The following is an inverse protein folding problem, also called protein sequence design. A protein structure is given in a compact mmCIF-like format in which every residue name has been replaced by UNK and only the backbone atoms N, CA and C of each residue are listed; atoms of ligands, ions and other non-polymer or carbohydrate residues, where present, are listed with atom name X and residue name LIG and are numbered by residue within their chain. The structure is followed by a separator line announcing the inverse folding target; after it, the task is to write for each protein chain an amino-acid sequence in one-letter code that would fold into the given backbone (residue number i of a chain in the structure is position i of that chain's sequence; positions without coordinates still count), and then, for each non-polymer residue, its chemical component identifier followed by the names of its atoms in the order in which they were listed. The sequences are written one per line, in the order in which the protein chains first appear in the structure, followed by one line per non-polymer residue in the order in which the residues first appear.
data_IF_589188416278
#
_entry.id   IF_589188416278
#
_cell.length_a   1.000
_cell.length_b   1.000
_cell.length_c   1.000
_cell.angle_alpha   90.00
_cell.angle_beta   90.00
_cell.angle_gamma   90.00
#
_symmetry.space_group_name_H-M   'P 1'
#
loop_
_entity.id
_entity.type
_entity.pdbx_description
1 polymer ?
#
# COMPACT_ATOMS: atom_id res chain seq x y z
N UNK A 1 2.48 -4.44 8.13
CA UNK A 1 1.55 -3.43 8.80
C UNK A 1 1.99 -3.08 10.33
N UNK A 2 1.96 -1.83 10.25
CA UNK A 2 2.33 -1.20 11.23
C UNK A 2 0.68 -0.70 11.79
N UNK A 3 -0.29 -0.73 11.31
CA UNK A 3 -1.71 -1.01 11.58
C UNK A 3 -2.66 -2.02 11.00
N UNK A 4 -3.00 -2.58 12.12
CA UNK A 4 -4.12 -3.43 11.79
C UNK A 4 -5.08 -3.07 10.92
N UNK A 5 -5.45 -3.23 10.22
CA UNK A 5 -7.11 -3.31 9.45
C UNK A 5 -7.55 -4.97 9.32
N UNK A 6 -8.34 -5.21 9.33
CA UNK A 6 -9.60 -6.35 9.51
C UNK A 6 -9.49 -6.42 8.25
N UNK A 7 -8.74 -6.47 7.32
CA UNK A 7 -8.70 -6.95 5.77
C UNK A 7 -9.50 -8.21 5.59
N UNK A 8 -9.72 -8.65 4.82
CA UNK A 8 -10.81 -9.91 5.04
C UNK A 8 -9.75 -11.20 4.09
N UNK A 9 -9.16 -10.58 2.83
CA UNK A 9 -8.21 -11.47 1.87
C UNK A 9 -7.32 -11.47 3.12
N UNK A 10 -6.42 -12.85 2.24
CA UNK A 10 -4.91 -13.19 1.90
C UNK A 10 -4.16 -12.57 1.16
N UNK A 11 -4.48 -12.02 0.24
CA UNK A 11 -4.22 -11.62 -0.96
C UNK A 11 -3.56 -10.19 -0.80
N UNK A 12 -2.52 -10.09 -1.70
CA UNK A 12 -1.41 -8.83 -1.24
C UNK A 12 -1.48 -7.76 -2.41
N UNK A 13 -2.31 -6.70 -2.12
CA UNK A 13 -3.30 -5.46 -3.36
C UNK A 13 -1.71 -5.22 -3.79
N UNK A 14 -0.36 -5.33 -3.08
CA UNK A 14 0.72 -4.49 -3.38
C UNK A 14 1.49 -5.18 -4.78
N UNK A 15 1.60 -5.08 -5.60
CA UNK A 15 2.81 -6.07 -6.57
C UNK A 15 4.26 -5.21 -6.62
N UNK A 16 5.39 -5.75 -6.59
CA UNK A 16 6.08 -5.10 -7.46
C UNK A 16 6.46 -5.53 -8.62
N UNK A 17 6.42 -4.50 -9.62
CA UNK A 17 6.33 -4.96 -11.24
C UNK A 17 7.94 -4.42 -11.89
N UNK A 18 8.67 -3.82 -11.57
CA UNK A 18 10.13 -3.12 -11.34
C UNK A 18 10.67 -2.07 -10.65
N UNK A 19 12.18 -1.93 -9.94
CA UNK A 19 12.59 -1.49 -9.65
C UNK A 19 13.88 -0.67 -10.00
N UNK A 20 14.86 0.46 -9.95
CA UNK A 20 16.07 0.64 -10.17
C UNK A 20 17.07 0.85 -9.26
N UNK A 21 16.59 1.68 -8.32
CA UNK A 21 17.33 2.17 -7.05
C UNK A 21 16.61 3.24 -6.47
N UNK A 22 16.54 3.81 -7.00
CA UNK A 22 15.98 5.76 -7.46
C UNK A 22 14.52 5.56 -7.79
N UNK A 23 13.75 4.60 -7.99
CA UNK A 23 11.94 4.13 -8.13
C UNK A 23 11.86 2.79 -7.81
N UNK A 24 10.46 2.57 -7.35
CA UNK A 24 9.91 1.37 -7.59
C UNK A 24 8.25 1.64 -8.56
N UNK A 25 8.06 0.92 -9.82
CA UNK A 25 6.86 1.03 -9.81
C UNK A 25 6.11 -0.57 -9.62
N UNK A 26 4.97 -0.66 -8.97
CA UNK A 26 4.42 -1.27 -8.24
C UNK A 26 2.64 -1.74 -9.45
N UNK A 27 2.02 -2.78 -9.07
CA UNK A 27 0.45 -2.69 -9.15
C UNK A 27 -0.02 -3.02 -8.19
N UNK A 28 -1.47 -1.52 -8.15
CA UNK A 28 -1.86 -1.85 -6.84
C UNK A 28 -3.79 -2.26 -7.22
N UNK A 29 -3.81 -3.27 -6.65
CA UNK A 29 -5.23 -3.91 -7.09
C UNK A 29 -5.82 -3.98 -5.88
N UNK A 30 -7.75 -4.30 -6.47
CA UNK A 30 -8.68 -4.52 -5.37
C UNK A 30 -8.33 -6.00 -5.11
N UNK A 31 -8.18 -6.54 -4.18
CA UNK A 31 -8.35 -7.71 -3.39
C UNK A 31 -9.31 -8.74 -2.03
N UNK A 32 -9.91 -7.22 -1.79
CA UNK A 32 -10.62 -7.16 -0.80
C UNK A 32 -12.03 -7.84 -0.95
N UNK A 33 -13.09 -7.38 -1.90
CA UNK A 33 -14.15 -7.97 -1.80
C UNK A 33 -14.09 -9.01 -3.01
N UNK A 34 -15.09 -10.11 -2.66
CA UNK A 34 -14.48 -11.80 -3.03
C UNK A 34 -15.04 -11.69 -4.84
N UNK A 35 -14.16 -11.88 -5.19
CA UNK A 35 -14.16 -11.82 -6.71
C UNK A 35 -14.91 -12.82 -8.13
N UNK A 36 -15.87 -14.06 -6.97
CA UNK A 36 -16.32 -15.25 -6.94
C UNK A 36 -17.26 -14.64 -8.26
N UNK A 37 -17.92 -13.18 -8.33
CA UNK A 37 -19.17 -13.06 -8.82
C UNK A 37 -18.67 -11.54 -9.16
N UNK A 38 -18.97 -12.05 -10.90
CA UNK A 38 -18.58 -10.58 -11.46
C UNK A 38 -19.68 -9.10 -11.39
N UNK A 39 -18.87 -7.60 -11.46
CA UNK A 39 -18.93 -6.82 -11.22
C UNK A 39 -19.35 -6.08 -9.40
N UNK A 40 -18.45 -6.84 -8.71
CA UNK A 40 -18.12 -6.38 -7.22
C UNK A 40 -17.42 -5.43 -7.46
N UNK A 41 -17.36 -4.22 -7.10
CA UNK A 41 -16.52 -3.00 -6.98
C UNK A 41 -16.40 -2.56 -5.57
N UNK A 42 -15.24 -1.93 -5.37
CA UNK A 42 -14.55 -1.21 -4.40
C UNK A 42 -15.03 -0.01 -4.91
N UNK A 43 -15.73 0.96 -3.45
CA UNK A 43 -16.13 2.10 -3.61
C UNK A 43 -14.67 3.11 -3.66
N UNK A 44 -13.66 3.07 -3.23
CA UNK A 44 -12.44 3.58 -3.30
C UNK A 44 -11.02 3.07 -3.14
N UNK A 45 -9.97 2.84 -3.59
CA UNK A 45 -8.58 2.89 -3.20
C UNK A 45 -7.69 4.77 -3.55
N UNK A 46 -6.75 4.72 -1.86
CA UNK A 46 -5.82 5.76 -2.83
C UNK A 46 -4.83 5.62 -1.90
N UNK A 47 -3.78 5.61 -2.86
CA UNK A 47 -2.07 5.50 -2.88
C UNK A 47 -1.70 6.74 -2.05
N UNK A 48 -1.07 7.23 -1.36
CA UNK A 48 -0.15 8.30 -0.68
C UNK A 48 1.54 7.80 -0.97
N UNK A 49 2.24 8.74 -1.94
CA UNK A 49 3.31 8.39 -1.82
C UNK A 49 4.02 9.79 -2.49
N UNK A 50 5.76 9.39 -2.50
CA UNK A 50 6.30 10.44 -2.88
C UNK A 50 6.45 10.04 -4.64
N UNK A 51 5.93 11.32 -5.55
CA UNK A 51 6.22 10.90 -6.91
C UNK A 51 7.66 11.02 -7.48
N UNK A 52 7.75 10.25 -9.03
CA UNK A 52 9.44 10.55 -9.51
C UNK A 52 9.67 12.02 -9.73
N UNK A 53 9.11 12.96 -9.32
CA UNK A 53 8.80 14.39 -8.98
C UNK A 53 9.35 15.44 -7.65
N UNK A 54 9.74 14.08 -6.78
CA UNK A 54 9.51 14.52 -5.19
C UNK A 54 8.36 15.11 -4.58
N UNK A 55 7.33 14.76 -5.50
CA UNK A 55 6.21 15.66 -4.52
C UNK A 55 5.39 14.34 -4.27
N UNK A 56 5.03 15.12 -2.57
CA UNK A 56 3.40 14.26 -1.96
C UNK A 56 2.51 14.00 -2.85
N UNK A 57 2.28 12.77 -3.38
CA UNK A 57 1.23 12.02 -3.95
C UNK A 57 -0.08 11.49 -3.91
N UNK A 58 -1.34 11.87 -3.41
CA UNK A 58 -2.04 10.85 -3.32
C UNK A 58 -2.97 10.77 -4.60
N UNK A 59 -3.36 9.24 -5.45
CA UNK A 59 -3.85 9.15 -6.48
C UNK A 59 -4.99 8.18 -5.70
N UNK A 60 -6.62 8.88 -6.09
CA UNK A 60 -7.57 7.97 -5.86
C UNK A 60 -7.88 7.01 -7.09
N UNK A 61 -8.54 6.10 -6.64
CA UNK A 61 -9.30 5.15 -7.58
C UNK A 61 -10.68 4.87 -7.32
N UNK A 62 -11.83 5.28 -8.07
CA UNK A 62 -12.70 4.94 -7.42
C UNK A 62 -13.90 3.29 -8.28
N UNK A 63 -14.90 2.60 -8.15
CA UNK A 63 -14.79 1.61 -9.05
C UNK A 63 -14.42 1.06 -9.81
N UNK A 64 -13.03 0.82 -8.44
CA UNK A 64 -12.00 -0.65 -9.08
C UNK A 64 -12.52 -2.36 -9.00
N UNK A 65 -12.79 -2.70 -9.68
CA UNK A 65 -13.29 -3.80 -10.53
C UNK A 65 -12.38 -5.12 -9.60
N UNK A 66 -13.09 -6.39 -9.05
CA UNK A 66 -11.50 -7.30 -8.29
C UNK A 66 -10.44 -7.50 -9.81
N UNK A 67 -9.28 -7.83 -9.13
CA UNK A 67 -8.32 -8.28 -10.05
C UNK A 67 -7.51 -7.35 -10.97
N UNK A 68 -8.64 -5.87 -11.23
CA UNK A 68 -8.35 -4.85 -11.95
C UNK A 68 -6.54 -4.28 -11.01
N UNK A 69 -5.87 -3.97 -11.85
CA UNK A 69 -4.49 -3.23 -10.99
C UNK A 69 -4.82 -2.07 -11.59
N UNK A 70 -3.81 -1.12 -10.92
CA UNK A 70 -3.87 0.18 -11.84
C UNK A 70 -1.55 0.41 -11.56
N UNK A 71 -1.15 0.86 -12.30
CA UNK A 71 0.24 0.89 -11.70
C UNK A 71 0.70 2.30 -11.50
N UNK A 72 1.35 2.26 -10.22
CA UNK A 72 2.37 3.43 -9.93
C UNK A 72 3.28 3.48 -9.76
N UNK A 73 4.04 4.85 -9.91
CA UNK A 73 5.88 4.95 -9.55
C UNK A 73 5.99 5.95 -8.53
N UNK A 74 6.56 5.10 -7.59
CA UNK A 74 7.47 6.02 -6.69
C UNK A 74 8.36 6.30 -6.87
N UNK A 75 9.25 7.24 -6.23
CA UNK A 75 10.53 7.75 -5.66
C UNK A 75 10.82 7.01 -4.64
N UNK A 76 12.06 6.78 -4.34
CA UNK A 76 12.75 5.98 -3.28
C UNK A 76 14.13 7.18 -2.47
N UNK A 77 13.83 6.88 -1.18
CA UNK A 77 14.58 7.64 -0.61
C UNK A 77 15.48 6.42 0.41
N UNK A 78 17.18 6.62 0.33
CA UNK A 78 17.87 6.10 0.46
C UNK A 78 17.55 4.46 0.62
N UNK A 79 17.25 4.40 -0.71
CA UNK A 79 16.67 2.68 -1.08
C UNK A 79 15.04 2.23 -1.07
N UNK A 80 13.90 2.84 -0.67
CA UNK A 80 13.08 2.33 -0.23
C UNK A 80 11.93 3.24 0.09
N UNK A 81 10.88 3.55 -0.62
CA UNK A 81 9.75 4.27 -0.13
C UNK A 81 8.47 3.98 0.31
N UNK A 82 8.14 4.82 1.08
CA UNK A 82 6.76 4.49 2.14
C UNK A 82 5.55 4.86 1.27
N UNK A 83 4.65 3.67 1.35
CA UNK A 83 3.35 4.29 0.55
C UNK A 83 2.03 3.57 2.01
N UNK A 84 1.29 4.70 1.73
CA UNK A 84 0.29 4.56 2.51
C UNK A 84 -1.10 4.21 1.25
N UNK A 85 -1.76 3.33 1.94
CA UNK A 85 -2.87 2.98 1.27
C UNK A 85 -3.73 3.24 2.16
N UNK A 86 -4.85 3.99 1.75
CA UNK A 86 -6.33 4.16 2.07
C UNK A 86 -7.56 3.40 1.43
N UNK A 87 -8.48 2.63 2.13
CA UNK A 87 -9.68 1.74 1.71
C UNK A 87 -10.96 2.23 2.20
N UNK A 88 -11.60 1.97 1.20
CA UNK A 88 -13.16 2.22 1.35
C UNK A 88 -14.20 1.25 0.45
N UNK A 89 -15.15 0.96 1.78
CA UNK A 89 -16.24 0.38 1.00
C UNK A 89 -17.09 0.80 1.62
N UNK A 90 -18.49 0.81 1.76
CA UNK A 90 -19.68 0.69 2.14
C UNK A 90 -20.27 -0.43 3.19
N UNK A 91 -19.26 -1.69 2.34
CA UNK A 91 -19.96 -2.93 2.89
C UNK A 91 -19.67 -2.91 4.25
N UNK A 92 -20.61 -3.64 5.57
CA UNK A 92 -20.59 -3.38 6.54
C UNK A 92 -19.27 -4.81 7.16
N UNK A 93 -18.37 -4.30 7.68
CA UNK A 93 -17.40 -5.19 8.32
C UNK A 93 -16.62 -5.63 7.24
N UNK A 94 -16.63 -5.10 5.53
CA UNK A 94 -15.11 -5.09 5.23
C UNK A 94 -13.78 -4.39 5.54
N UNK A 95 -14.25 -3.47 6.04
CA UNK A 95 -12.45 -2.33 6.64
C UNK A 95 -13.57 -1.83 7.96
N UNK A 96 -12.25 -2.03 8.59
CA UNK A 96 -12.50 -1.38 10.33
C UNK A 96 -11.15 -1.33 10.52
N UNK A 97 -10.55 -0.29 11.45
CA UNK A 97 -9.61 -0.23 12.34
C UNK A 97 -9.84 -1.03 13.53
N UNK A 98 -8.78 -1.79 14.19
CA UNK A 98 -9.26 -3.09 14.96
C UNK A 98 -9.29 -2.20 16.12
N UNK A 99 -8.99 -1.21 16.57
CA UNK A 99 -9.14 -0.13 17.49
C UNK A 99 -10.62 0.72 17.71
N UNK A 100 -11.35 0.18 16.45
CA UNK A 100 -12.73 1.30 16.00
C UNK A 100 -12.90 2.06 16.05
N UNK A 101 -11.25 3.01 15.67
CA UNK A 101 -10.85 4.27 15.74
C UNK A 101 -11.45 4.92 14.04
N UNK A 102 -11.37 6.13 14.15
CA UNK A 102 -11.43 6.65 12.55
C UNK A 102 -10.20 7.07 11.85
N UNK A 103 -10.12 6.45 10.56
CA UNK A 103 -9.06 6.32 9.85
C UNK A 103 -9.10 8.08 9.24
N UNK A 104 -7.77 8.74 9.49
CA UNK A 104 -7.47 10.08 8.83
C UNK A 104 -6.85 9.76 8.06
N UNK A 105 -7.50 10.50 6.91
CA UNK A 105 -7.04 10.06 5.06
C UNK A 105 -6.33 11.63 4.98
N UNK A 106 -4.93 11.84 4.60
CA UNK A 106 -4.69 12.54 3.92
C UNK A 106 -5.59 13.95 2.99
N UNK A 107 -6.15 15.12 2.60
CA UNK A 107 -6.73 15.73 2.49
C UNK A 107 -6.85 15.68 0.75
N UNK A 108 -5.37 15.54 0.07
CA UNK A 108 -4.87 15.23 -1.14
C UNK A 108 -5.51 14.06 -1.89
N UNK A 109 -6.00 13.23 -0.74
CA UNK A 109 -6.34 11.79 -1.39
C UNK A 109 -8.13 12.35 -1.71
N UNK A 110 -8.76 13.33 -1.32
CA UNK A 110 -10.11 13.58 -1.74
C UNK A 110 -10.91 12.23 -1.25
N UNK A 111 -10.96 12.00 0.41
CA UNK A 111 -11.34 10.64 0.81
C UNK A 111 -13.53 11.08 1.18
N UNK A 112 -13.74 10.23 0.08
CA UNK A 112 -15.28 10.52 0.92
C UNK A 112 -15.38 9.09 1.58
N UNK A 113 -17.02 9.16 2.32
CA UNK A 113 -17.74 7.90 2.87
C UNK A 113 -17.82 8.37 4.56
N UNK A 114 -17.70 6.77 5.07
CA UNK A 114 -17.57 7.09 6.87
C UNK A 114 -16.07 6.41 7.12
N UNK A 115 -15.27 7.31 7.76
CA UNK A 115 -14.01 7.09 8.33
C UNK A 115 -13.76 5.99 9.18
N UNK A 116 -14.79 5.28 10.28
CA UNK A 116 -14.63 4.14 10.37
C UNK A 116 -14.92 2.39 9.54
N UNK A 117 -15.59 3.11 8.35
CA UNK A 117 -15.71 2.15 7.29
C UNK A 117 -14.33 2.31 6.41
N UNK A 118 -13.37 3.14 6.98
CA UNK A 118 -11.83 2.90 5.84
C UNK A 118 -11.04 2.29 6.59
N UNK A 119 -9.84 1.88 6.08
CA UNK A 119 -8.59 1.20 6.33
C UNK A 119 -7.60 1.67 5.79
N UNK A 120 -6.19 1.68 6.66
CA UNK A 120 -5.18 2.69 6.06
C UNK A 120 -3.92 1.38 6.83
N UNK A 121 -2.49 1.46 5.46
CA UNK A 121 -2.20 0.11 5.67
C UNK A 121 -0.58 0.72 4.75
N UNK A 122 -0.05 0.60 5.64
CA UNK A 122 1.96 0.76 5.36
C UNK A 122 1.93 0.23 4.76
N UNK A 123 2.82 0.82 3.51
CA UNK A 123 3.87 -0.61 3.00
C UNK A 123 5.33 0.24 2.63
N UNK A 124 6.17 -0.25 3.06
CA UNK A 124 7.59 -0.27 2.73
C UNK A 124 8.04 -0.93 1.81
N UNK A 125 7.96 -0.41 0.41
CA UNK A 125 8.32 -0.84 -0.77
C UNK A 125 9.97 -0.16 -1.21
N UNK A 126 11.18 -1.51 -1.21
CA UNK A 126 12.52 -1.51 -1.28
C UNK A 126 13.03 -1.03 -2.79
N UNK A 127 13.60 -0.10 -3.17
CA UNK A 127 14.37 -0.09 -4.62
C UNK A 127 15.20 -0.74 -5.04
N UNK A 128 16.30 -0.57 -4.15
CA UNK A 128 17.49 -1.50 -4.31
C UNK A 128 17.77 -3.19 -3.53
N UNK A 129 17.23 -3.94 -3.86
CA UNK A 129 17.29 -5.44 -3.45
C UNK A 129 19.03 -5.74 -2.64
N UNK A 130 19.51 -4.95 -3.30
CA UNK A 130 21.16 -5.11 -3.03
C UNK A 130 21.93 -4.67 -1.81
N UNK A 131 20.92 -3.63 -1.32
CA UNK A 131 21.41 -3.28 0.43
C UNK A 131 20.64 -4.13 1.51
N UNK A 132 20.07 -4.86 1.04
CA UNK A 132 19.88 -5.82 1.83
C UNK A 132 20.36 -7.10 2.20
N UNK A 133 21.50 -6.95 1.17
CA UNK A 133 22.54 -8.34 1.04
C UNK A 133 23.82 -7.94 2.04
N UNK A 134 24.01 -6.40 1.58
CA UNK A 134 25.51 -5.61 2.56
C UNK A 134 25.13 -5.31 3.89
N UNK A 135 23.55 -5.07 4.11
CA UNK A 135 23.24 -4.98 6.01
C UNK A 135 23.48 -6.72 6.46
N UNK A 136 23.09 -7.48 5.81
CA UNK A 136 23.01 -9.05 6.00
C UNK A 136 24.26 -9.63 5.74
N UNK A 137 25.32 -8.93 5.32
CA UNK A 137 27.24 -9.35 5.45
C UNK A 137 27.65 -8.56 6.47
N UNK A 138 27.06 -7.70 6.70
CA UNK A 138 27.88 -6.64 8.03
C UNK A 138 27.72 -7.05 9.01
N UNK A 139 26.79 -7.88 9.44
CA UNK A 139 26.03 -8.52 10.77
C UNK A 139 26.92 -9.75 10.62
N UNK A 140 27.23 -10.74 10.03
CA UNK A 140 27.90 -12.08 9.69
C UNK A 140 29.17 -11.71 10.19
N UNK A 141 30.13 -10.29 9.78
CA UNK A 141 31.09 -10.21 10.01
C UNK A 141 31.33 -9.81 10.92
N UNK A 142 30.31 -9.22 11.96
CA UNK A 142 30.55 -8.74 13.29
C UNK A 142 30.29 -9.69 14.32
N UNK A 143 29.68 -10.81 13.98
CA UNK A 143 29.34 -12.36 14.29
C UNK A 143 30.43 -13.14 14.80
N UNK A 144 31.37 -13.28 13.98
CA UNK A 144 32.41 -13.91 13.13
C UNK A 144 34.02 -13.00 14.12
N UNK A 145 33.49 -12.40 14.99
CA UNK A 145 34.84 -11.13 15.52
C UNK A 145 34.08 -11.82 16.92
N UNK A 146 34.17 -12.86 17.58
CA UNK A 146 34.45 -12.70 19.41
C UNK A 146 35.73 -14.47 19.06
#
# INVERSE_FOLDING_TARGET
PVDTCGAKSGEEPVKIISQDGDTVTFALSQVWKGCDSSGTKMSWIAADYVSRDDELTCTKFSDLACGHATTITAQCDDGATVLDIYTYDDQPGLFFQQDDSAVVVPEACGAQGNARSMCHMRYILKCDPSQCEKSRQSRRRRLGRL
#
